data_IF_034217651663
#
_entry.id   IF_034217651663
#
_cell.length_a   1.000
_cell.length_b   1.000
_cell.length_c   1.000
_cell.angle_alpha   90.00
_cell.angle_beta   90.00
_cell.angle_gamma   90.00
#
_symmetry.space_group_name_H-M   'P 1'
#
loop_
_entity.id
_entity.type
_entity.pdbx_description
1 polymer ?
#
# COMPACT_ATOMS: atom_id res chain seq x y z
N UNK A 1 -45.43 32.91 9.36
CA UNK A 1 -45.51 31.66 10.00
C UNK A 1 -45.06 30.63 9.08
N UNK A 2 -44.30 30.91 7.52
CA UNK A 2 -44.44 30.29 6.23
C UNK A 2 -42.94 29.88 6.58
N UNK A 3 -41.78 30.80 7.32
CA UNK A 3 -40.75 30.47 7.77
C UNK A 3 -40.48 29.66 8.81
N UNK A 4 -41.28 29.47 9.34
CA UNK A 4 -41.13 27.89 10.59
C UNK A 4 -40.86 26.31 9.53
N UNK A 5 -41.75 26.64 8.73
CA UNK A 5 -42.12 25.12 8.19
C UNK A 5 -40.54 24.92 7.09
N UNK A 6 -40.10 26.36 6.56
CA UNK A 6 -39.12 26.04 6.01
C UNK A 6 -37.85 25.12 6.30
N UNK A 7 -37.42 26.28 7.77
CA UNK A 7 -36.59 25.69 8.48
C UNK A 7 -36.32 23.91 9.26
N UNK A 8 -37.64 23.85 9.57
CA UNK A 8 -38.00 22.32 9.79
C UNK A 8 -37.89 21.20 9.02
N UNK A 9 -38.41 21.51 7.76
CA UNK A 9 -37.96 20.87 6.64
C UNK A 9 -36.58 20.52 5.97
N UNK A 10 -35.59 21.38 6.11
CA UNK A 10 -34.42 21.87 5.88
C UNK A 10 -33.57 20.89 7.30
N UNK A 11 -34.08 20.99 8.07
CA UNK A 11 -33.64 19.97 8.98
C UNK A 11 -33.69 18.16 8.90
N UNK A 12 -35.34 18.09 8.60
CA UNK A 12 -35.19 16.92 8.14
C UNK A 12 -34.16 16.43 6.54
N UNK A 13 -34.59 17.11 5.73
CA UNK A 13 -33.91 16.66 4.81
C UNK A 13 -32.11 16.59 5.04
N UNK A 14 -31.19 17.38 6.26
CA UNK A 14 -29.95 17.26 6.96
C UNK A 14 -29.95 15.71 7.31
N UNK A 15 -30.66 14.97 7.54
CA UNK A 15 -31.12 13.59 8.59
C UNK A 15 -31.38 12.54 7.30
N UNK A 16 -31.87 12.71 5.89
CA UNK A 16 -32.12 11.79 4.91
C UNK A 16 -30.85 11.33 4.40
N UNK A 17 -31.06 10.03 3.68
CA UNK A 17 -30.11 9.55 2.70
C UNK A 17 -30.25 10.33 1.34
N UNK A 18 -29.33 10.57 0.79
CA UNK A 18 -29.22 11.36 -0.83
C UNK A 18 -30.82 10.47 -1.45
N UNK A 19 -30.57 9.23 -1.44
CA UNK A 19 -31.60 8.49 -1.55
C UNK A 19 -32.82 8.95 -1.53
N UNK A 20 -33.84 8.98 -0.29
CA UNK A 20 -34.44 9.36 0.52
C UNK A 20 -34.76 11.02 -0.19
N UNK A 21 -34.01 11.84 0.03
CA UNK A 21 -33.69 13.12 -0.71
C UNK A 21 -34.26 13.33 -1.99
N UNK A 22 -33.96 12.60 -2.87
CA UNK A 22 -34.19 12.10 -4.01
C UNK A 22 -35.70 11.55 -3.99
N UNK A 23 -35.89 10.92 -3.77
CA UNK A 23 -37.48 10.28 -3.56
C UNK A 23 -38.09 11.44 -2.68
N UNK A 24 -38.03 12.27 -1.74
CA UNK A 24 -38.77 13.52 -1.27
C UNK A 24 -38.92 14.60 -2.76
N UNK A 25 -38.00 15.24 -3.66
CA UNK A 25 -38.16 15.32 -4.39
C UNK A 25 -39.34 15.44 -5.34
N UNK A 26 -39.77 14.29 -6.00
CA UNK A 26 -40.53 13.69 -6.25
C UNK A 26 -41.94 14.10 -6.06
N UNK A 27 -42.52 14.11 -4.78
CA UNK A 27 -43.49 14.28 -4.37
C UNK A 27 -44.39 15.64 -4.35
N UNK A 28 -43.59 17.04 -4.64
CA UNK A 28 -43.89 18.01 -5.04
C UNK A 28 -43.13 18.91 -5.45
N UNK A 29 -43.65 19.81 -6.17
CA UNK A 29 -42.79 21.00 -6.71
C UNK A 29 -42.20 22.08 -5.39
N UNK A 30 -42.37 22.06 -4.75
CA UNK A 30 -42.18 22.91 -3.37
C UNK A 30 -40.82 21.64 -2.55
N UNK A 31 -40.64 20.71 -2.91
CA UNK A 31 -40.26 20.03 -2.16
C UNK A 31 -38.87 19.60 -3.06
N UNK A 32 -39.34 19.81 -4.40
CA UNK A 32 -38.12 19.19 -5.09
C UNK A 32 -37.50 20.45 -4.95
N UNK A 33 -37.32 22.10 -4.88
CA UNK A 33 -36.91 22.94 -4.82
C UNK A 33 -35.64 22.70 -3.43
N UNK A 34 -36.59 22.47 -2.59
CA UNK A 34 -35.78 22.38 -1.42
C UNK A 34 -34.85 21.21 -1.47
N UNK A 35 -35.15 20.13 -1.97
CA UNK A 35 -34.28 18.88 -2.19
C UNK A 35 -33.19 18.91 -3.63
N UNK A 36 -33.22 20.34 -4.04
CA UNK A 36 -32.39 20.65 -5.00
C UNK A 36 -31.61 21.40 -4.41
N UNK A 37 -31.28 22.07 -3.04
CA UNK A 37 -29.97 23.01 -2.05
C UNK A 37 -28.95 22.44 -2.25
N UNK A 38 -28.00 23.32 -3.24
CA UNK A 38 -26.86 22.47 -2.81
C UNK A 38 -25.83 22.06 -2.17
N UNK A 39 -26.43 23.03 -0.76
CA UNK A 39 -25.63 22.60 0.27
C UNK A 39 -25.38 21.48 1.37
N UNK A 40 -27.10 20.85 0.63
CA UNK A 40 -27.29 19.62 1.19
C UNK A 40 -26.49 18.38 0.40
N UNK A 41 -26.49 18.61 -0.81
CA UNK A 41 -26.24 17.46 -1.96
C UNK A 41 -24.37 18.24 -1.49
N UNK A 42 -23.82 18.67 -0.93
CA UNK A 42 -22.16 19.08 -0.51
C UNK A 42 -22.14 18.44 0.40
N UNK A 43 -22.90 18.06 1.36
CA UNK A 43 -22.88 17.82 2.68
C UNK A 43 -22.77 15.57 2.21
N UNK A 44 -23.86 15.51 1.35
CA UNK A 44 -23.80 14.15 0.39
C UNK A 44 -22.73 14.02 0.14
N UNK A 45 -21.82 14.53 -1.23
CA UNK A 45 -20.97 14.37 -1.55
C UNK A 45 -19.78 14.86 -1.01
N UNK A 46 -19.94 14.95 0.68
CA UNK A 46 -18.55 15.11 1.27
C UNK A 46 -18.55 13.86 1.97
N UNK A 47 -19.80 13.24 2.65
CA UNK A 47 -19.89 12.40 3.05
C UNK A 47 -19.87 10.61 2.63
N UNK A 48 -20.33 10.54 1.42
CA UNK A 48 -20.22 9.42 0.45
C UNK A 48 -18.72 9.26 -0.40
N UNK A 49 -17.89 10.54 -0.50
CA UNK A 49 -17.34 10.49 -1.74
C UNK A 49 -15.96 11.48 -1.37
N UNK A 50 -16.01 11.92 -0.16
CA UNK A 50 -14.99 12.95 0.67
C UNK A 50 -14.58 13.99 -0.92
N UNK A 51 -15.63 14.62 -1.12
CA UNK A 51 -15.24 15.79 -2.48
C UNK A 51 -15.77 17.21 -1.79
N UNK A 52 -14.70 18.08 -2.49
CA UNK A 52 -14.64 19.37 -1.00
C UNK A 52 -15.24 20.39 -2.51
N UNK A 53 -15.18 20.05 -3.68
CA UNK A 53 -15.71 20.69 -5.13
C UNK A 53 -16.40 19.69 -5.70
N UNK A 54 -17.39 20.24 -6.26
CA UNK A 54 -18.29 19.91 -7.48
C UNK A 54 -17.46 19.13 -8.68
N UNK A 55 -16.80 17.67 -9.07
CA UNK A 55 -16.27 17.39 -9.74
C UNK A 55 -17.08 16.23 -10.10
N UNK A 56 -16.80 15.61 -11.79
CA UNK A 56 -16.77 14.01 -12.04
C UNK A 56 -15.73 13.47 -11.16
N UNK A 57 -16.03 12.19 -11.68
CA UNK A 57 -15.08 11.12 -11.42
C UNK A 57 -13.57 11.05 -11.77
N UNK A 58 -13.06 11.55 -13.32
CA UNK A 58 -12.31 12.16 -13.72
C UNK A 58 -11.74 13.47 -13.17
N UNK A 59 -12.38 13.93 -12.26
CA UNK A 59 -11.68 15.65 -11.50
C UNK A 59 -12.22 16.74 -12.13
N UNK A 60 -12.86 16.52 -13.86
CA UNK A 60 -13.77 17.84 -14.24
C UNK A 60 -14.69 18.70 -13.34
N UNK A 61 -14.98 20.03 -13.21
CA UNK A 61 -15.31 20.22 -12.70
C UNK A 61 -17.24 20.49 -13.07
N UNK A 62 -18.18 19.87 -12.65
CA UNK A 62 -19.46 19.80 -13.01
C UNK A 62 -20.10 21.02 -12.10
N UNK A 63 -21.12 21.65 -13.20
CA UNK A 63 -22.68 23.16 -12.34
C UNK A 63 -22.33 22.54 -10.91
N UNK A 64 -22.80 21.93 -10.13
CA UNK A 64 -23.28 21.92 -8.92
C UNK A 64 -22.74 20.51 -8.19
N UNK A 65 -23.18 20.46 -6.92
CA UNK A 65 -23.02 19.02 -5.93
C UNK A 65 -23.91 18.06 -6.25
N UNK A 66 -24.89 18.62 -6.65
CA UNK A 66 -25.83 17.99 -7.39
C UNK A 66 -25.83 17.22 -8.50
N UNK A 67 -25.16 18.03 -9.24
CA UNK A 67 -25.15 17.11 -11.18
C UNK A 67 -23.98 16.46 -10.29
N UNK A 68 -22.66 16.40 -9.56
CA UNK A 68 -21.56 16.13 -9.83
C UNK A 68 -22.23 14.84 -8.82
N UNK A 69 -23.02 14.94 -7.81
CA UNK A 69 -23.26 13.48 -7.10
C UNK A 69 -24.23 12.69 -8.20
N UNK A 70 -25.04 13.22 -9.31
CA UNK A 70 -25.59 12.35 -10.36
C UNK A 70 -24.54 11.42 -11.15
N UNK A 71 -23.25 12.52 -11.48
CA UNK A 71 -22.42 11.77 -12.48
C UNK A 71 -22.16 10.69 -12.03
N UNK A 72 -21.69 11.02 -10.59
CA UNK A 72 -20.96 9.69 -10.31
C UNK A 72 -21.83 8.57 -9.51
N UNK A 73 -23.33 8.81 -9.68
CA UNK A 73 -24.02 7.77 -9.74
C UNK A 73 -24.35 6.88 -10.57
N UNK A 74 -24.12 7.72 -11.92
CA UNK A 74 -24.44 7.11 -13.29
C UNK A 74 -23.16 6.07 -14.00
N UNK A 75 -22.13 6.96 -13.26
CA UNK A 75 -20.89 6.02 -13.46
C UNK A 75 -20.20 5.44 -12.94
N UNK A 76 -21.06 4.59 -11.63
CA UNK A 76 -20.78 3.52 -11.26
C UNK A 76 -21.95 2.42 -10.66
N UNK A 77 -23.11 3.09 -11.77
CA UNK A 77 -24.18 2.30 -11.33
C UNK A 77 -24.12 0.86 -11.58
N UNK A 78 -23.04 0.37 -12.34
CA UNK A 78 -23.44 -1.75 -12.24
C UNK A 78 -22.46 -1.87 -10.95
N UNK A 79 -21.87 -1.34 -10.16
CA UNK A 79 -21.39 -1.70 -8.87
C UNK A 79 -22.48 -1.20 -7.40
N UNK A 80 -22.86 -2.24 -6.43
CA UNK A 80 -23.32 -1.78 -5.40
C UNK A 80 -22.32 -0.28 -4.71
N UNK A 81 -23.19 0.60 -4.56
CA UNK A 81 -23.07 2.41 -3.66
C UNK A 81 -22.38 1.67 -2.75
N UNK A 82 -22.43 0.93 -1.87
CA UNK A 82 -21.49 0.68 -0.96
C UNK A 82 -20.61 0.62 -0.60
N UNK A 83 -19.84 -0.13 -1.57
CA UNK A 83 -18.74 -0.91 -2.20
C UNK A 83 -18.01 0.44 -2.89
N UNK A 84 -18.69 1.18 -3.88
CA UNK A 84 -17.93 2.71 -4.10
C UNK A 84 -17.48 3.15 -2.94
N UNK A 85 -18.39 3.50 -1.93
CA UNK A 85 -17.71 4.10 -1.03
C UNK A 85 -16.70 3.88 -0.15
N UNK A 86 -17.05 2.71 0.00
CA UNK A 86 -15.60 1.87 0.84
C UNK A 86 -14.25 2.11 -0.15
N UNK A 87 -14.29 1.92 -1.26
CA UNK A 87 -13.39 1.88 -2.51
C UNK A 87 -12.80 3.32 -2.41
N UNK A 88 -13.82 4.15 -2.42
CA UNK A 88 -13.38 5.67 -2.13
C UNK A 88 -12.52 6.16 -0.97
N UNK A 89 -13.10 5.42 0.14
CA UNK A 89 -12.52 6.34 1.23
C UNK A 89 -10.88 5.46 1.37
N UNK A 90 -11.10 4.32 0.93
CA UNK A 90 -9.65 3.96 0.77
C UNK A 90 -8.54 4.19 -0.17
N UNK A 91 -9.08 4.70 -0.96
CA UNK A 91 -8.12 5.41 -1.54
C UNK A 91 -7.76 6.95 -1.15
N UNK A 92 -8.91 7.52 -0.56
CA UNK A 92 -8.46 8.74 -0.59
C UNK A 92 -7.62 8.69 1.21
N UNK A 93 -7.84 7.96 1.91
CA UNK A 93 -6.57 7.57 2.72
C UNK A 93 -5.27 7.61 2.29
N UNK A 94 -4.97 7.30 1.45
CA UNK A 94 -3.51 7.08 0.92
C UNK A 94 -3.54 7.98 0.07
N UNK A 95 -4.01 8.95 -0.92
CA UNK A 95 -3.98 10.07 -1.60
C UNK A 95 -3.71 11.08 -0.99
N UNK A 96 -4.54 10.79 0.32
CA UNK A 96 -4.25 12.40 1.07
C UNK A 96 -3.31 12.09 1.80
N UNK A 97 -2.09 11.22 2.08
CA UNK A 97 -1.32 11.03 3.52
C UNK A 97 0.05 11.05 2.07
N UNK A 98 -0.31 10.37 1.00
CA UNK A 98 0.59 10.70 -0.07
C UNK A 98 1.35 12.23 -0.45
N UNK A 99 0.28 12.89 -0.49
CA UNK A 99 -0.64 14.32 -0.87
C UNK A 99 0.64 15.08 0.26
N UNK A 100 0.84 14.57 1.06
CA UNK A 100 1.40 15.46 2.48
C UNK A 100 3.20 14.91 2.49
N UNK A 101 3.58 13.96 1.84
CA UNK A 101 4.15 13.10 2.65
C UNK A 101 5.17 12.58 1.72
N UNK A 102 4.35 12.18 0.39
CA UNK A 102 5.27 11.65 -0.51
C UNK A 102 4.76 11.98 -2.29
N UNK A 103 4.69 13.36 -2.15
CA UNK A 103 4.30 13.98 -3.82
C UNK A 103 4.56 12.97 -4.97
N UNK A 104 5.69 12.44 -5.06
CA UNK A 104 6.50 11.93 -5.87
C UNK A 104 5.90 10.40 -5.97
N UNK A 105 5.58 9.70 -5.27
CA UNK A 105 4.75 8.36 -5.37
C UNK A 105 3.25 8.74 -5.89
N UNK A 106 2.51 9.60 -4.92
CA UNK A 106 1.55 10.50 -5.48
C UNK A 106 1.29 10.56 -7.19
N UNK A 107 2.08 10.76 -7.81
CA UNK A 107 2.10 11.77 -9.42
C UNK A 107 2.18 10.29 -10.07
N UNK A 108 3.03 8.99 -9.73
CA UNK A 108 2.74 8.16 -10.63
C UNK A 108 1.06 7.34 -10.55
N UNK A 109 0.43 7.57 -9.20
CA UNK A 109 -0.87 7.29 -9.43
C UNK A 109 -1.69 7.56 -11.00
N UNK A 110 -2.07 6.38 -11.79
CA UNK A 110 -2.64 6.80 -13.03
C UNK A 110 -4.46 7.29 -12.61
N UNK A 111 -4.68 7.66 -14.06
CA UNK A 111 -6.19 7.98 -14.28
C UNK A 111 -7.02 6.49 -13.58
N UNK A 112 -7.92 6.56 -13.12
CA UNK A 112 -8.85 5.60 -13.30
C UNK A 112 -8.99 4.93 -14.64
N UNK A 113 -9.48 3.47 -14.60
CA UNK A 113 -9.70 2.59 -15.86
C UNK A 113 -10.83 2.72 -16.18
N UNK A 114 -11.11 3.31 -17.41
CA UNK A 114 -12.56 2.65 -18.08
C UNK A 114 -12.93 0.97 -17.79
N UNK A 115 -14.84 0.99 -17.94
CA UNK A 115 -14.81 -0.27 -17.71
C UNK A 115 -15.01 -0.99 -19.24
N UNK A 116 -14.47 0.08 -20.19
CA UNK A 116 -14.43 -0.74 -21.34
C UNK A 116 -12.67 -1.80 -21.03
N UNK A 117 -11.36 -0.35 -20.43
CA UNK A 117 -10.04 -0.90 -20.46
C UNK A 117 -10.43 -2.25 -19.25
N UNK A 118 -10.77 -2.33 -18.82
CA UNK A 118 -10.98 -3.39 -17.83
C UNK A 118 -11.38 -4.80 -18.18
N UNK A 119 -12.77 -4.34 -19.09
CA UNK A 119 -13.18 -6.19 -20.02
C UNK A 119 -11.92 -6.27 -20.93
N UNK A 120 -11.52 -5.15 -21.43
CA UNK A 120 -10.51 -5.56 -22.32
C UNK A 120 -9.37 -6.09 -21.77
N UNK A 121 -9.20 -5.79 -20.76
CA UNK A 121 -7.69 -6.68 -20.32
C UNK A 121 -8.46 -7.92 -19.95
N UNK A 122 -9.77 -8.66 -18.56
CA UNK A 122 -10.28 -9.33 -18.42
C UNK A 122 -10.18 -10.65 -19.50
N UNK A 123 -10.62 -10.19 -20.65
CA UNK A 123 -10.88 -11.12 -21.99
C UNK A 123 -9.13 -11.32 -22.65
N UNK A 124 -8.58 -10.51 -22.26
CA UNK A 124 -6.67 -10.68 -22.54
C UNK A 124 -6.40 -11.87 -21.96
N UNK A 125 -6.93 -11.79 -20.23
CA UNK A 125 -6.47 -12.41 -19.38
C UNK A 125 -7.13 -13.92 -19.26
N UNK A 126 -8.48 -14.22 -19.87
CA UNK A 126 -9.47 -15.04 -19.23
C UNK A 126 -10.05 -15.06 -18.26
N UNK A 127 -10.22 -13.66 -17.22
CA UNK A 127 -10.87 -14.08 -16.14
C UNK A 127 -11.41 -12.88 -16.12
N UNK A 128 -12.11 -12.85 -15.06
CA UNK A 128 -13.31 -11.83 -14.19
C UNK A 128 -12.52 -11.26 -12.86
N UNK A 129 -12.12 -9.75 -13.10
CA UNK A 129 -11.72 -9.64 -12.07
C UNK A 129 -12.74 -9.52 -11.01
N UNK A 130 -13.09 -9.34 -9.42
CA UNK A 130 -13.52 -9.33 -8.33
C UNK A 130 -14.22 -7.92 -8.60
N UNK A 131 -15.47 -7.74 -7.98
CA UNK A 131 -16.08 -6.40 -8.08
C UNK A 131 -15.66 -5.21 -7.54
N UNK A 132 -14.86 -5.93 -6.34
CA UNK A 132 -13.91 -4.60 -5.48
C UNK A 132 -12.31 -3.92 -6.24
N UNK A 133 -11.49 -5.11 -6.45
CA UNK A 133 -10.41 -5.04 -7.52
C UNK A 133 -10.80 -4.42 -8.58
N UNK A 134 -12.17 -4.43 -9.51
CA UNK A 134 -12.27 -3.61 -10.61
C UNK A 134 -12.39 -2.06 -10.09
N UNK A 135 -13.21 -1.86 -9.11
CA UNK A 135 -13.53 -0.85 -8.64
C UNK A 135 -12.29 0.22 -8.01
N UNK A 136 -11.02 -0.82 -7.76
CA UNK A 136 -10.09 -0.07 -7.25
C UNK A 136 -9.32 0.36 -8.78
N UNK A 137 -9.25 -0.39 -10.39
CA UNK A 137 -8.81 -0.12 -10.91
C UNK A 137 -9.41 1.21 -11.46
N UNK A 138 -11.00 1.38 -11.02
CA UNK A 138 -11.96 1.90 -11.56
C UNK A 138 -11.30 3.58 -11.16
N UNK A 139 -11.12 3.54 -10.02
CA UNK A 139 -10.25 4.62 -9.14
C UNK A 139 -8.73 4.79 -9.61
N UNK A 140 -7.80 3.90 -9.69
CA UNK A 140 -6.90 4.68 -10.02
C UNK A 140 -6.20 2.86 -11.26
N UNK A 141 -5.70 3.22 -12.47
CA UNK A 141 -5.07 2.18 -12.87
C UNK A 141 -3.54 1.86 -12.58
N UNK A 142 -3.57 2.08 -11.42
CA UNK A 142 -2.35 1.29 -11.05
C UNK A 142 -1.38 2.37 -10.96
N UNK A 143 -0.10 2.74 -10.97
CA UNK A 143 1.14 3.11 -11.17
C UNK A 143 1.78 3.51 -12.62
N UNK A 144 2.10 4.60 -12.65
CA UNK A 144 3.09 4.52 -14.20
C UNK A 144 4.31 4.53 -14.19
N UNK A 145 4.74 3.48 -14.67
CA UNK A 145 6.30 2.35 -14.64
C UNK A 145 7.08 3.58 -15.56
N UNK A 146 6.83 4.34 -16.35
CA UNK A 146 7.61 5.23 -17.27
C UNK A 146 9.07 5.75 -16.45
N UNK A 147 8.47 5.60 -15.31
CA UNK A 147 9.66 6.42 -14.43
C UNK A 147 10.78 4.86 -14.54
N UNK A 148 10.49 3.55 -14.44
CA UNK A 148 11.55 2.98 -13.93
C UNK A 148 12.58 2.55 -15.32
N UNK A 149 12.55 3.54 -16.39
CA UNK A 149 13.68 3.70 -17.01
C UNK A 149 14.73 4.28 -16.44
N UNK A 150 14.71 5.15 -15.25
CA UNK A 150 15.61 5.93 -14.46
C UNK A 150 15.96 4.98 -13.14
N UNK A 151 17.47 5.25 -12.87
CA UNK A 151 17.96 4.65 -11.50
C UNK A 151 16.84 4.95 -10.09
N UNK A 152 16.41 6.48 -10.41
CA UNK A 152 15.55 7.20 -9.20
C UNK A 152 14.36 6.69 -9.04
N UNK A 153 14.05 5.61 -9.95
CA UNK A 153 12.21 5.71 -10.09
C UNK A 153 12.36 3.76 -9.61
N UNK A 154 13.46 3.29 -9.53
CA UNK A 154 13.27 1.87 -8.51
C UNK A 154 12.74 1.73 -7.35
N UNK A 155 12.83 2.90 -6.61
CA UNK A 155 12.16 3.29 -5.62
C UNK A 155 10.73 3.96 -4.94
N UNK A 156 9.92 4.23 -6.47
CA UNK A 156 8.15 4.88 -6.11
C UNK A 156 7.26 3.71 -5.89
N UNK A 157 7.44 2.71 -5.47
CA UNK A 157 6.49 1.92 -5.03
C UNK A 157 5.28 2.20 -4.65
N UNK A 158 3.97 2.36 -4.66
CA UNK A 158 3.14 2.34 -3.64
C UNK A 158 3.01 1.72 -2.42
N UNK A 159 3.07 0.17 -2.71
CA UNK A 159 3.42 -0.56 -1.64
C UNK A 159 4.21 -0.38 -0.78
N UNK A 160 5.36 0.35 -1.53
CA UNK A 160 6.53 0.48 -0.68
C UNK A 160 7.59 -1.25 -0.78
N UNK A 161 7.94 -0.69 0.33
CA UNK A 161 9.18 -2.10 0.85
C UNK A 161 10.52 -2.16 1.95
N UNK A 162 11.42 -2.61 1.58
CA UNK A 162 12.44 -2.31 2.32
C UNK A 162 13.59 -2.91 1.69
N UNK A 163 14.93 -2.59 2.52
CA UNK A 163 15.95 -2.39 2.08
C UNK A 163 17.02 -3.23 3.21
N UNK A 164 17.72 -4.67 2.98
CA UNK A 164 18.83 -4.68 3.90
C UNK A 164 19.58 -5.31 2.62
N UNK A 165 21.25 -5.26 3.44
CA UNK A 165 22.21 -5.82 2.41
C UNK A 165 22.00 -5.31 1.01
N UNK A 166 22.37 -6.71 0.24
CA UNK A 166 21.88 -6.51 -1.03
C UNK A 166 20.71 -6.62 -1.88
N UNK A 167 19.55 -6.99 -0.86
CA UNK A 167 17.96 -7.20 -1.21
C UNK A 167 17.34 -5.95 -1.16
N UNK A 168 16.93 -5.56 -2.25
CA UNK A 168 15.91 -4.66 -2.29
C UNK A 168 14.54 -5.08 -2.65
N UNK A 169 13.54 -4.55 -2.05
CA UNK A 169 11.96 -4.90 -2.13
C UNK A 169 11.40 -3.73 -2.27
N UNK A 170 11.10 -2.88 -3.62
CA UNK A 170 10.26 -1.95 -3.69
C UNK A 170 8.96 -2.50 -4.42
N UNK A 171 7.91 -2.10 -3.97
CA UNK A 171 6.42 -3.17 -4.57
C UNK A 171 5.24 -2.04 -5.44
N UNK A 172 5.07 -2.15 -6.46
CA UNK A 172 4.05 -1.42 -7.16
C UNK A 172 3.29 -2.13 -7.46
N UNK A 173 2.01 -1.01 -7.68
CA UNK A 173 0.22 -1.48 -7.81
C UNK A 173 0.61 -1.40 -9.20
N UNK A 174 0.79 -2.69 -10.16
CA UNK A 174 0.78 -2.29 -11.59
C UNK A 174 -0.35 -1.95 -12.10
N UNK A 175 -0.12 -1.04 -13.50
CA UNK A 175 -1.59 -0.94 -14.27
C UNK A 175 -2.07 -2.05 -14.77
N UNK A 176 -3.13 -2.04 -15.38
CA UNK A 176 -3.84 -3.46 -16.15
C UNK A 176 -2.95 -3.71 -17.29
N UNK A 177 -2.45 -2.60 -18.50
CA UNK A 177 -1.83 -3.32 -19.26
C UNK A 177 -0.68 -3.81 -18.89
N UNK A 178 0.08 -3.80 -17.59
CA UNK A 178 1.24 -4.30 -17.20
C UNK A 178 0.71 -5.84 -16.20
N UNK A 179 -0.35 -5.55 -15.63
CA UNK A 179 -1.02 -7.02 -15.05
C UNK A 179 -0.99 -8.32 -16.38
N UNK A 180 -1.62 -7.56 -17.68
CA UNK A 180 -1.84 -8.34 -18.87
C UNK A 180 -0.40 -9.07 -19.20
N UNK A 181 0.26 -8.28 -19.41
CA UNK A 181 1.79 -8.58 -20.07
C UNK A 181 2.39 -9.43 -18.73
N UNK A 182 2.25 -8.89 -17.47
CA UNK A 182 3.47 -10.09 -16.67
C UNK A 182 2.47 -11.30 -16.87
N UNK A 183 1.37 -11.28 -15.94
CA UNK A 183 1.07 -12.63 -16.00
C UNK A 183 1.15 -13.68 -17.59
N UNK A 184 0.73 -12.87 -18.33
CA UNK A 184 1.16 -14.02 -19.46
C UNK A 184 2.94 -14.43 -19.58
N UNK A 185 3.53 -13.90 -19.37
CA UNK A 185 5.13 -13.79 -19.43
C UNK A 185 5.21 -14.81 -18.41
N UNK A 186 4.27 -14.67 -17.02
CA UNK A 186 4.36 -15.71 -15.64
C UNK A 186 4.05 -17.34 -16.65
N UNK A 187 2.46 -17.13 -17.03
CA UNK A 187 1.85 -18.42 -17.81
C UNK A 187 2.82 -18.91 -18.62
N UNK A 188 3.59 -18.43 -19.55
CA UNK A 188 4.48 -19.24 -20.46
C UNK A 188 5.55 -20.17 -19.89
N UNK A 189 6.03 -19.46 -18.81
CA UNK A 189 7.02 -20.60 -17.90
C UNK A 189 6.63 -21.51 -17.03
N UNK A 190 5.46 -21.26 -16.43
CA UNK A 190 5.07 -22.52 -15.70
C UNK A 190 4.18 -23.57 -15.99
N UNK A 191 4.25 -23.57 -17.43
CA UNK A 191 3.60 -25.19 -18.59
C UNK A 191 2.21 -25.63 -18.04
N UNK A 192 1.37 -25.34 -17.12
CA UNK A 192 0.21 -25.44 -16.97
C UNK A 192 -0.61 -24.29 -16.91
N UNK A 193 -1.97 -23.94 -17.95
CA UNK A 193 -2.42 -22.52 -18.07
C UNK A 193 -4.25 -22.64 -17.49
N UNK A 194 -4.06 -23.27 -16.86
CA UNK A 194 -5.24 -23.25 -15.40
C UNK A 194 -5.87 -22.23 -14.62
N UNK A 195 -4.64 -21.75 -14.23
CA UNK A 195 -4.52 -20.55 -12.53
C UNK A 195 -4.87 -19.58 -12.74
N UNK A 196 -6.44 -19.14 -12.27
CA UNK A 196 -7.27 -18.21 -12.39
C UNK A 196 -6.64 -16.78 -11.61
N UNK A 197 -5.22 -16.78 -11.86
CA UNK A 197 -4.08 -15.72 -11.13
C UNK A 197 -3.64 -14.59 -11.82
N UNK A 198 -3.74 -13.21 -11.15
CA UNK A 198 -3.23 -12.53 -12.25
C UNK A 198 -2.29 -11.78 -11.35
N UNK A 199 -0.93 -11.15 -12.05
CA UNK A 199 -0.06 -10.41 -10.98
C UNK A 199 -0.62 -9.34 -11.06
N UNK A 200 -0.87 -8.17 -9.96
CA UNK A 200 -1.63 -7.11 -9.69
C UNK A 200 -0.25 -6.38 -9.09
N UNK A 201 0.51 -7.02 -8.35
CA UNK A 201 1.44 -5.87 -7.87
C UNK A 201 3.39 -7.21 -7.95
N UNK A 202 3.93 -5.85 -8.07
CA UNK A 202 5.31 -6.54 -8.42
C UNK A 202 6.54 -5.23 -7.84
N UNK A 203 7.70 -5.91 -7.24
CA UNK A 203 8.86 -5.12 -7.18
C UNK A 203 9.70 -5.36 -8.70
N UNK A 204 10.60 -4.56 -9.01
CA UNK A 204 11.65 -4.45 -9.55
C UNK A 204 12.07 -5.32 -9.82
N UNK A 205 12.62 -5.95 -11.09
CA UNK A 205 13.24 -7.20 -11.53
C UNK A 205 12.71 -8.48 -10.71
N UNK A 206 11.37 -8.30 -10.41
CA UNK A 206 10.29 -9.50 -10.24
C UNK A 206 10.60 -10.11 -9.23
N UNK A 207 11.42 -9.89 -8.25
CA UNK A 207 12.17 -10.32 -7.43
C UNK A 207 10.75 -10.80 -6.38
N UNK A 208 9.84 -9.82 -6.12
CA UNK A 208 8.38 -9.93 -5.32
C UNK A 208 7.45 -9.74 -6.11
N UNK A 209 6.43 -10.86 -6.06
CA UNK A 209 4.95 -10.90 -6.92
C UNK A 209 4.34 -11.29 -6.54
N UNK A 210 2.96 -10.41 -6.61
CA UNK A 210 1.58 -10.00 -5.98
C UNK A 210 0.41 -10.91 -6.69
N UNK A 211 -0.29 -12.10 -6.49
CA UNK A 211 -0.80 -12.61 -7.20
C UNK A 211 -2.64 -12.55 -6.42
N UNK A 212 -3.54 -11.82 -7.77
CA UNK A 212 -4.47 -11.76 -7.30
C UNK A 212 -5.39 -12.91 -8.09
N UNK A 213 -6.32 -14.07 -6.85
CA UNK A 213 -7.09 -15.41 -7.54
C UNK A 213 -8.38 -14.96 -8.12
N UNK A 214 -8.75 -14.70 -9.08
CA UNK A 214 -9.92 -13.85 -9.80
C UNK A 214 -11.16 -14.70 -9.24
N UNK A 215 -11.76 -16.15 -9.05
CA UNK A 215 -12.20 -16.99 -8.65
C UNK A 215 -12.79 -16.79 -7.27
N UNK A 216 -11.32 -16.94 -6.18
CA UNK A 216 -10.87 -16.63 -5.27
C UNK A 216 -12.03 -15.94 -3.86
N UNK A 217 -10.93 -14.38 -5.27
CA UNK A 217 -10.58 -13.36 -4.34
C UNK A 217 -9.74 -12.85 -3.24
N UNK A 218 -8.44 -14.35 -3.28
CA UNK A 218 -7.40 -14.11 -2.74
C UNK A 218 -6.03 -13.61 -3.39
N UNK A 219 -5.94 -12.96 -2.25
CA UNK A 219 -4.85 -12.30 -2.41
C UNK A 219 -2.96 -13.22 -1.93
N UNK A 220 -2.30 -13.35 -2.93
CA UNK A 220 -0.81 -14.34 -2.54
C UNK A 220 0.27 -13.43 -2.77
N UNK A 221 1.41 -13.93 -2.30
CA UNK A 221 2.66 -13.22 -2.56
C UNK A 221 4.02 -14.72 -2.99
N UNK A 222 4.19 -14.33 -4.00
CA UNK A 222 5.11 -15.56 -3.97
C UNK A 222 6.40 -16.31 -3.24
N UNK A 223 6.87 -17.21 -2.89
CA UNK A 223 7.84 -17.55 -2.30
C UNK A 223 8.90 -17.31 -3.18
N UNK A 224 10.55 -18.29 -2.22
CA UNK A 224 11.71 -18.00 -2.84
C UNK A 224 11.49 -19.52 -4.09
N UNK A 225 10.53 -20.44 -3.60
CA UNK A 225 10.16 -21.89 -4.79
C UNK A 225 8.82 -21.33 -5.63
N UNK A 226 8.31 -19.95 -6.10
CA UNK A 226 7.64 -19.47 -6.68
C UNK A 226 8.19 -19.79 -8.07
N UNK A 227 9.04 -19.89 -8.51
CA UNK A 227 9.73 -20.42 -9.87
C UNK A 227 10.03 -21.92 -10.35
N UNK A 228 9.95 -22.43 -9.21
CA UNK A 228 10.15 -24.00 -9.42
C UNK A 228 9.21 -25.14 -8.92
N UNK A 229 8.06 -24.92 -7.75
CA UNK A 229 6.55 -25.64 -7.77
C UNK A 229 5.69 -24.20 -7.56
N UNK A 230 5.67 -23.60 -7.71
CA UNK A 230 5.31 -21.88 -7.29
C UNK A 230 4.24 -21.76 -6.11
N UNK A 231 5.16 -22.31 -5.10
CA UNK A 231 4.77 -21.86 -3.74
C UNK A 231 4.65 -20.35 -3.45
N UNK A 232 2.98 -20.47 -2.78
CA UNK A 232 2.47 -18.71 -2.57
C UNK A 232 1.90 -18.71 -1.40
N UNK A 233 2.10 -17.45 -0.68
CA UNK A 233 1.55 -17.37 1.16
C UNK A 233 0.30 -16.03 0.53
N UNK A 234 -0.80 -16.61 1.61
CA UNK A 234 -1.99 -15.53 1.64
C UNK A 234 -1.30 -14.42 1.75
N UNK A 235 -1.63 -13.59 1.95
CA UNK A 235 -1.62 -11.99 1.94
C UNK A 235 -2.17 -11.25 3.01
N UNK A 236 -3.82 -12.06 3.04
CA UNK A 236 -4.74 -11.62 4.21
C UNK A 236 -5.13 -13.20 4.52
N UNK A 237 -5.88 -12.77 5.72
CA UNK A 237 -6.51 -13.87 6.93
C UNK A 237 -7.48 -14.87 5.59
N UNK A 238 -7.61 -16.00 5.18
CA UNK A 238 -8.70 -16.22 4.65
C UNK A 238 -10.01 -15.99 5.20
N UNK A 239 -10.22 -16.46 6.00
CA UNK A 239 -11.31 -15.94 6.71
C UNK A 239 -12.52 -14.85 6.74
N UNK A 240 -11.38 -13.61 6.18
CA UNK A 240 -11.79 -12.09 6.30
C UNK A 240 -11.93 -12.27 4.72
N UNK A 241 -11.91 -13.21 3.65
CA UNK A 241 -12.05 -12.93 2.17
C UNK A 241 -13.67 -13.32 1.92
N UNK A 242 -14.23 -12.25 1.53
CA UNK A 242 -15.98 -12.74 1.04
C UNK A 242 -16.23 -12.01 -0.40
N UNK A 243 -16.39 -13.19 -1.17
CA UNK A 243 -16.61 -13.04 -2.92
C UNK A 243 -17.46 -12.84 -3.35
N UNK A 244 -18.85 -13.35 -2.09
CA UNK A 244 -20.49 -13.28 -2.59
C UNK A 244 -20.88 -12.72 -1.48
N UNK A 245 -21.79 -11.69 -2.37
CA UNK A 245 -22.92 -11.00 -1.49
C UNK A 245 -22.77 -9.72 -1.55
N UNK A 246 -23.69 -8.52 -0.76
CA UNK A 246 -23.81 -7.39 -0.66
C UNK A 246 -22.56 -6.79 -0.04
N UNK A 247 -21.89 -7.52 0.51
CA UNK A 247 -20.82 -7.09 1.52
C UNK A 247 -19.58 -7.64 0.90
N UNK A 248 -19.71 -8.01 -0.37
CA UNK A 248 -18.51 -8.44 -0.90
C UNK A 248 -16.98 -7.59 -1.15
N UNK A 249 -15.65 -8.49 -0.76
CA UNK A 249 -14.67 -7.80 -0.56
C UNK A 249 -13.69 -8.92 -1.08
N UNK A 250 -12.54 -8.54 -1.67
CA UNK A 250 -11.36 -9.49 -2.03
C UNK A 250 -10.42 -9.09 -0.96
N UNK A 251 -9.61 -10.07 -1.22
CA UNK A 251 -8.14 -9.99 -0.28
C UNK A 251 -7.02 -8.04 -0.59
N UNK A 252 -7.27 -8.11 -2.04
CA UNK A 252 -7.33 -6.68 -2.84
C UNK A 252 -7.32 -5.48 -1.78
N UNK A 253 -8.58 -5.06 -2.05
CA UNK A 253 -8.98 -3.96 -1.31
C UNK A 253 -9.04 -4.26 0.36
N UNK A 254 -8.84 -5.33 0.89
CA UNK A 254 -8.47 -5.12 2.55
C UNK A 254 -7.07 -5.14 2.55
N UNK A 255 -6.26 -5.88 1.98
CA UNK A 255 -5.05 -5.47 2.14
C UNK A 255 -4.35 -3.76 1.98
N UNK A 256 -4.96 -3.35 0.52
CA UNK A 256 -4.72 -1.50 0.41
C UNK A 256 -5.82 -0.85 1.62
N UNK A 257 -6.45 -1.38 2.25
CA UNK A 257 -7.31 -0.72 3.58
C UNK A 257 -6.60 -0.84 4.86
N UNK A 258 -5.74 -1.53 4.96
CA UNK A 258 -4.65 -1.64 5.56
C UNK A 258 -3.32 -1.34 6.11
N UNK A 259 -3.28 -1.38 4.16
CA UNK A 259 -1.78 -0.58 4.00
C UNK A 259 -1.88 0.97 4.47
N UNK A 260 -3.24 1.60 3.57
CA UNK A 260 -3.47 2.71 4.03
C UNK A 260 -3.67 3.58 5.53
N UNK A 261 -4.56 2.42 6.37
CA UNK A 261 -4.68 2.47 7.36
C UNK A 261 -2.99 2.67 8.46
N UNK A 262 -2.28 1.82 8.29
CA UNK A 262 -0.39 1.66 8.63
C UNK A 262 0.09 3.06 8.58
N UNK A 263 -0.26 3.80 7.04
CA UNK A 263 0.40 5.20 6.83
C UNK A 263 0.11 5.64 7.43
N UNK A 264 -1.69 6.27 7.40
CA UNK A 264 -2.30 7.08 8.32
C UNK A 264 -1.95 7.00 10.10
N UNK A 265 -1.68 5.75 10.59
CA UNK A 265 -1.61 5.37 12.31
C UNK A 265 0.09 5.83 12.72
N UNK A 266 0.61 5.79 11.08
CA UNK A 266 2.31 5.82 11.65
C UNK A 266 3.72 4.55 11.94
N UNK A 267 2.60 3.79 11.91
CA UNK A 267 2.90 2.11 11.48
C UNK A 267 3.75 2.35 10.72
N UNK A 268 3.72 2.80 9.18
CA UNK A 268 4.84 2.88 8.51
C UNK A 268 4.75 4.45 8.13
N UNK A 269 5.91 4.42 7.15
CA UNK A 269 6.06 6.03 6.60
C UNK A 269 7.69 6.06 5.95
N UNK A 270 8.02 6.88 5.35
CA UNK A 270 9.48 7.46 4.61
C UNK A 270 10.75 7.19 5.61
N UNK A 271 11.32 6.55 4.96
CA UNK A 271 12.64 6.46 5.60
C UNK A 271 13.49 7.13 3.68
N UNK A 272 14.44 7.80 4.51
CA UNK A 272 15.64 8.40 3.19
C UNK A 272 16.63 7.20 3.91
N UNK A 273 17.36 6.69 3.36
CA UNK A 273 18.83 6.13 3.06
C UNK A 273 19.42 5.89 1.61
N UNK A 274 20.71 6.84 2.21
CA UNK A 274 21.35 6.86 0.66
C UNK A 274 20.66 7.39 -0.33
N UNK A 275 20.52 8.71 0.06
CA UNK A 275 19.71 10.35 -0.86
C UNK A 275 18.05 8.95 -1.31
N UNK A 276 17.91 8.07 -1.12
CA UNK A 276 16.79 7.59 -1.76
C UNK A 276 15.66 7.45 -0.59
N UNK A 277 14.49 7.86 -0.85
CA UNK A 277 13.48 7.88 -0.40
C UNK A 277 12.23 6.48 -0.54
N UNK A 278 11.93 5.90 0.19
CA UNK A 278 10.72 5.00 -0.01
C UNK A 278 9.74 4.79 1.18
N UNK A 279 8.91 4.47 0.89
CA UNK A 279 7.59 3.94 1.89
C UNK A 279 8.08 2.49 2.44
N UNK A 280 8.48 2.74 3.57
CA UNK A 280 9.33 1.83 4.23
C UNK A 280 8.27 0.74 5.41
N UNK A 281 8.49 -0.65 4.99
CA UNK A 281 7.78 -1.38 5.40
C UNK A 281 7.97 -1.90 6.90
N UNK A 282 9.68 -1.38 7.54
CA UNK A 282 9.64 -1.78 8.86
C UNK A 282 8.78 -0.82 10.26
N UNK A 283 7.88 -1.67 10.48
CA UNK A 283 7.08 -0.68 11.36
C UNK A 283 7.92 0.05 12.49
N UNK A 284 7.31 1.63 12.64
CA UNK A 284 8.17 2.12 13.51
C UNK A 284 7.11 2.71 15.12
N UNK A 285 5.93 1.83 15.33
CA UNK A 285 4.94 2.08 16.50
C UNK A 285 4.96 1.00 16.62
N UNK A 286 4.87 0.74 18.38
CA UNK A 286 4.47 -0.57 18.85
C UNK A 286 3.10 -1.47 19.17
N UNK A 287 2.98 -2.52 18.75
CA UNK A 287 3.54 -3.38 19.73
C UNK A 287 5.40 -3.79 18.49
N UNK A 288 4.86 -3.68 17.25
CA UNK A 288 5.65 -3.99 16.02
C UNK A 288 6.84 -3.35 15.81
N UNK A 289 6.81 -2.42 16.69
CA UNK A 289 8.60 -1.71 17.03
C UNK A 289 8.81 -1.50 18.94
N UNK A 290 9.97 -2.47 19.33
CA UNK A 290 10.61 -2.08 20.08
C UNK A 290 10.87 -1.07 20.48
N UNK A 291 11.08 -0.47 21.24
CA UNK A 291 11.82 1.03 22.41
C UNK A 291 12.49 0.51 23.54
N UNK A 292 13.85 0.84 23.25
CA UNK A 292 14.67 1.10 24.86
C UNK A 292 15.31 2.30 24.66
N UNK A 293 15.47 2.94 25.72
CA UNK A 293 16.31 3.85 26.61
C UNK A 293 17.46 4.00 27.63
N UNK A 294 18.86 3.97 27.25
CA UNK A 294 19.74 3.91 28.11
C UNK A 294 20.36 5.10 28.17
N UNK A 295 20.63 5.43 29.43
CA UNK A 295 21.23 7.20 29.32
C UNK A 295 21.22 7.67 28.44
N UNK A 296 19.86 8.29 27.59
CA UNK A 296 19.89 9.32 26.40
C UNK A 296 19.95 8.07 25.45
N UNK A 297 20.80 7.35 25.33
CA UNK A 297 20.37 6.54 23.83
C UNK A 297 19.39 5.94 23.62
N UNK A 298 18.39 6.11 22.41
CA UNK A 298 17.77 5.09 22.43
C UNK A 298 17.48 4.41 21.08
N UNK A 299 17.13 3.24 21.57
CA UNK A 299 17.55 1.90 20.44
C UNK A 299 15.86 1.50 20.10
N UNK A 300 16.11 1.58 18.53
CA UNK A 300 14.00 1.31 18.07
C UNK A 300 14.46 0.10 17.73
N UNK A 301 13.30 -1.22 17.38
CA UNK A 301 13.66 -2.41 16.43
C UNK A 301 12.40 -2.71 16.10
N UNK A 302 12.47 -3.21 14.89
CA UNK A 302 11.69 -3.80 14.35
C UNK A 302 11.89 -5.00 13.32
N UNK A 303 10.74 -5.80 13.14
CA UNK A 303 11.19 -6.78 12.11
C UNK A 303 10.01 -6.80 11.18
N UNK A 304 10.42 -7.16 9.88
CA UNK A 304 9.47 -7.74 8.47
C UNK A 304 9.54 -9.05 7.90
N UNK A 305 8.55 -10.10 7.66
CA UNK A 305 8.80 -11.16 7.34
C UNK A 305 8.59 -10.66 5.27
N UNK A 306 9.97 -11.37 4.92
CA UNK A 306 10.56 -11.46 3.52
C UNK A 306 10.12 -12.86 3.07
N UNK A 307 9.33 -12.82 2.51
CA UNK A 307 7.76 -13.93 1.92
C UNK A 307 9.25 -14.63 0.42
N UNK A 308 9.46 -13.78 -0.14
CA UNK A 308 10.16 -13.86 -1.76
C UNK A 308 11.65 -14.84 -1.13
N UNK A 309 12.29 -14.69 0.17
CA UNK A 309 13.18 -15.67 0.29
C UNK A 309 12.82 -16.62 1.40
N UNK A 310 11.41 -17.00 1.71
CA UNK A 310 10.80 -17.86 2.39
C UNK A 310 10.84 -18.93 2.23
N UNK A 311 10.81 -20.36 2.42
CA UNK A 311 10.15 -22.11 2.13
C UNK A 311 9.24 -22.47 2.70
N UNK A 312 9.02 -23.51 2.37
CA UNK A 312 7.57 -24.38 2.92
C UNK A 312 7.95 -25.18 3.70
N UNK A 313 7.24 -25.21 4.88
CA UNK A 313 7.36 -25.84 6.14
C UNK A 313 8.14 -27.63 6.63
N UNK A 314 8.66 -27.61 4.85
CA UNK A 314 8.69 -29.39 4.81
C UNK A 314 10.47 -29.80 4.55
N UNK A 315 11.33 -28.18 4.45
CA UNK A 315 12.93 -27.97 3.85
C UNK A 315 13.41 -28.14 5.70
N UNK A 316 14.69 -28.48 5.80
CA UNK A 316 15.56 -29.15 6.45
C UNK A 316 16.40 -27.53 7.08
N UNK A 317 16.42 -26.75 6.30
CA UNK A 317 17.18 -25.27 6.46
C UNK A 317 16.29 -24.65 6.43
N UNK A 318 16.33 -23.04 7.19
CA UNK A 318 16.10 -21.85 7.07
C UNK A 318 14.30 -21.73 6.49
N UNK A 319 13.56 -22.41 7.48
CA UNK A 319 12.37 -21.80 6.86
C UNK A 319 11.57 -20.44 6.07
N UNK A 320 12.20 -19.79 7.02
CA UNK A 320 11.40 -18.39 7.09
C UNK A 320 12.15 -17.19 7.52
N UNK A 321 12.54 -16.36 6.42
CA UNK A 321 13.18 -15.53 6.16
C UNK A 321 12.58 -13.84 7.46
N UNK A 322 13.05 -13.23 7.83
CA UNK A 322 12.64 -12.32 8.91
C UNK A 322 13.82 -11.30 8.55
N UNK A 323 13.79 -9.83 8.02
CA UNK A 323 14.58 -8.81 8.07
C UNK A 323 14.17 -8.21 9.24
N UNK A 324 15.24 -7.57 9.26
CA UNK A 324 15.24 -6.60 11.00
C UNK A 324 16.18 -5.15 10.48
N UNK A 325 14.96 -4.52 11.27
CA UNK A 325 15.96 -2.73 11.53
C UNK A 325 16.39 -2.36 12.45
N UNK A 326 17.32 -1.87 13.14
CA UNK A 326 17.89 -1.73 14.34
C UNK A 326 18.09 -0.25 13.84
N UNK A 327 17.63 0.98 14.92
CA UNK A 327 17.74 2.37 14.83
C UNK A 327 18.14 2.68 15.92
N UNK A 328 19.36 2.95 15.86
CA UNK A 328 19.66 4.07 17.25
C UNK A 328 19.34 5.83 17.18
N UNK A 329 19.41 6.33 17.90
CA UNK A 329 19.50 7.82 18.09
C UNK A 329 19.69 8.23 19.43
N UNK A 330 20.59 9.12 19.66
CA UNK A 330 20.60 9.76 20.89
C UNK A 330 19.62 11.02 20.80
N UNK A 331 18.51 10.94 22.02
CA UNK A 331 17.50 11.91 22.44
C UNK A 331 18.52 13.43 22.67
N UNK A 332 17.09 14.38 22.77
CA UNK A 332 17.14 15.77 23.03
C UNK A 332 18.23 16.10 24.11
N UNK A 333 17.97 15.25 25.39
CA UNK A 333 18.34 15.51 26.35
C UNK A 333 19.82 15.13 26.71
N UNK A 334 20.80 14.27 25.25
CA UNK A 334 22.18 14.32 25.29
C UNK A 334 21.98 12.72 26.06
N UNK A 335 23.17 12.64 26.56
CA UNK A 335 24.02 11.26 27.02
C UNK A 335 24.69 11.63 28.37
N UNK A 336 23.40 11.04 29.48
CA UNK A 336 24.32 11.78 30.35
C UNK A 336 24.88 10.14 31.36
N UNK A 337 26.86 10.39 31.49
CA UNK A 337 27.54 9.57 31.89
C UNK A 337 28.24 10.12 33.09
N UNK A 338 27.72 9.28 34.22
CA UNK A 338 28.59 9.79 35.84
C UNK A 338 28.23 11.29 36.06
N UNK A 339 27.28 12.04 36.00
CA UNK A 339 26.65 13.46 35.75
C UNK A 339 27.23 14.02 34.74
N UNK A 340 28.12 13.89 33.85
CA UNK A 340 28.29 14.42 32.70
C UNK A 340 27.43 14.48 31.89
N UNK A 341 27.13 15.28 30.68
CA UNK A 341 26.59 15.38 29.53
C UNK A 341 27.38 15.29 28.26
N UNK A 342 26.81 14.54 27.77
CA UNK A 342 27.95 14.16 25.93
C UNK A 342 26.51 14.59 25.09
N UNK A 343 27.13 15.31 24.05
CA UNK A 343 26.24 15.47 23.10
C UNK A 343 26.33 14.62 21.41
N UNK A 344 26.54 13.58 21.95
CA UNK A 344 27.26 12.69 20.72
C UNK A 344 27.98 11.11 21.70
N UNK A 345 27.49 10.20 20.82
CA UNK A 345 28.17 9.12 21.27
C UNK A 345 28.53 7.57 20.17
N UNK A 346 29.28 6.85 20.29
CA UNK A 346 29.25 6.80 19.06
C UNK A 346 29.41 4.50 19.54
N UNK A 347 28.97 4.36 18.46
CA UNK A 347 28.68 2.59 18.52
C UNK A 347 30.12 2.04 18.46
N UNK A 348 30.60 1.20 19.55
CA UNK A 348 31.73 0.52 19.26
C UNK A 348 32.05 -0.97 18.76
N UNK A 349 30.66 -1.59 19.16
CA UNK A 349 30.42 -2.97 19.48
C UNK A 349 28.77 -3.14 19.19
N UNK A 350 28.04 -4.34 18.54
CA UNK A 350 26.98 -4.86 18.90
C UNK A 350 27.35 -5.90 19.32
N UNK A 351 26.06 -6.52 19.89
CA UNK A 351 25.42 -7.77 20.24
C UNK A 351 23.86 -8.15 20.25
N UNK A 352 23.31 -8.66 20.34
CA UNK A 352 21.82 -9.33 19.50
C UNK A 352 21.70 -10.70 19.61
N UNK A 353 20.80 -11.14 20.64
CA UNK A 353 20.37 -12.73 20.15
C UNK A 353 18.66 -13.10 19.87
N UNK A 354 19.31 -13.99 18.84
CA UNK A 354 17.41 -13.94 17.79
C UNK A 354 16.83 -14.81 18.35
N UNK A 355 15.69 -14.95 18.71
CA UNK A 355 15.15 -16.02 19.38
C UNK A 355 14.09 -15.86 18.61
N UNK A 356 13.36 -17.53 18.59
CA UNK A 356 12.00 -17.99 17.97
C UNK A 356 11.17 -18.75 18.99
N UNK A 357 10.36 -18.16 19.86
CA UNK A 357 9.95 -18.18 20.71
C UNK A 357 10.44 -18.12 21.86
N UNK A 358 10.74 -18.92 22.66
CA UNK A 358 11.89 -18.98 24.25
C UNK A 358 12.88 -19.57 23.51
N UNK A 359 13.15 -20.49 22.55
CA UNK A 359 14.48 -20.63 21.65
C UNK A 359 15.38 -19.84 21.17
N UNK A 360 16.73 -19.84 22.00
CA UNK A 360 17.36 -18.63 20.67
C UNK A 360 18.27 -19.27 19.67
N UNK A 361 17.90 -18.75 18.39
CA UNK A 361 18.15 -19.54 17.27
C UNK A 361 19.40 -18.90 16.63
N UNK A 362 19.94 -17.97 17.27
CA UNK A 362 21.40 -16.75 16.31
C UNK A 362 21.66 -16.08 17.57
N UNK A 363 22.91 -16.13 17.44
CA UNK A 363 23.75 -15.12 18.81
C UNK A 363 24.88 -14.05 17.34
N UNK A 364 24.59 -12.67 17.40
CA UNK A 364 25.92 -12.54 16.45
C UNK A 364 26.30 -11.40 17.16
N UNK A 365 27.58 -11.47 17.71
CA UNK A 365 28.36 -10.45 18.20
C UNK A 365 29.58 -9.74 17.13
N UNK A 366 29.58 -8.72 17.52
CA UNK A 366 30.96 -8.15 16.51
C UNK A 366 30.84 -6.70 16.67
N UNK A 367 31.99 -6.40 16.04
CA UNK A 367 32.33 -5.02 16.06
C UNK A 367 31.20 -3.85 15.16
N UNK A 368 31.05 -2.67 15.97
CA UNK A 368 30.12 -1.85 15.07
C UNK A 368 29.94 -1.76 13.45
N UNK A 369 28.68 -1.57 13.37
CA UNK A 369 28.44 -1.29 11.92
C UNK A 369 27.58 -0.70 11.60
N UNK A 370 27.50 0.52 10.49
CA UNK A 370 26.60 1.04 10.64
C UNK A 370 26.14 0.47 8.81
N UNK A 371 24.83 -0.10 7.92
CA UNK A 371 24.95 -0.52 7.08
C UNK A 371 26.08 -1.32 6.61
N UNK A 372 25.77 -2.40 5.82
CA UNK A 372 26.75 -3.47 5.17
C UNK A 372 27.90 -3.67 5.92
N UNK A 373 28.51 -4.63 6.47
CA UNK A 373 29.27 -5.95 6.65
C UNK A 373 29.32 -7.05 7.67
N UNK A 374 28.63 -8.18 7.16
CA UNK A 374 28.45 -9.23 7.89
C UNK A 374 28.56 -10.45 6.83
N UNK A 375 29.65 -9.90 5.88
CA UNK A 375 30.48 -10.78 5.07
C UNK A 375 32.00 -11.41 5.73
N UNK A 376 31.76 -12.61 5.98
CA UNK A 376 33.32 -13.17 6.49
C UNK A 376 34.19 -13.26 5.28
N UNK A 377 35.12 -12.02 5.24
CA UNK A 377 36.43 -12.54 3.84
C UNK A 377 35.79 -12.68 2.45
N UNK A 378 36.47 -11.05 1.93
CA UNK A 378 36.48 -11.00 0.92
C UNK A 378 37.96 -10.13 0.57
N UNK A 379 39.10 -10.21 1.23
CA UNK A 379 40.19 -9.30 0.65
C UNK A 379 40.14 -8.98 -1.01
N UNK A 380 40.08 -7.96 -1.10
CA UNK A 380 40.29 -7.00 -2.53
C UNK A 380 41.54 -6.30 -2.26
N UNK A 381 42.34 -7.09 -2.93
CA UNK A 381 43.63 -6.73 -2.66
C UNK A 381 43.50 -5.72 -3.66
N UNK A 382 43.92 -4.04 -3.04
CA UNK A 382 44.26 -3.03 -4.11
C UNK A 382 45.75 -2.91 -4.37
N UNK A 383 46.18 -3.85 -5.36
CA UNK A 383 47.43 -4.17 -6.10
C UNK A 383 47.70 -2.59 -6.37
N UNK A 384 48.60 -1.37 -5.90
CA UNK A 384 49.31 -0.13 -6.52
C UNK A 384 49.94 -0.93 -6.92
N UNK A 385 50.13 -0.08 -8.40
CA UNK A 385 51.37 0.09 -9.47
C UNK A 385 51.76 1.09 -9.03
N UNK A 386 52.03 2.03 -9.00
CA UNK A 386 53.39 3.55 -9.17
C UNK A 386 54.16 2.82 -9.55
N UNK A 387 54.85 3.30 -11.19
CA UNK A 387 55.87 3.51 -11.46
C UNK A 387 56.09 4.71 -12.55
N UNK A 388 56.57 5.65 -12.09
CA UNK A 388 56.90 6.78 -13.10
C UNK A 388 58.93 6.73 -12.62
N UNK A 389 59.59 6.40 -13.63
CA UNK A 389 59.84 7.41 -14.66
C UNK A 389 60.35 6.67 -16.06
N UNK A 390 60.27 7.17 -17.47
CA UNK A 390 61.62 8.21 -18.04
C UNK A 390 60.53 8.75 -19.22
#
# INVERSE_FOLDING_TARGET
MEGLGDLVVELILSKMAPTDAATFACVNRRFRVWASDDNLWRRFCSLDLDLKSPIDPLGSPCPSFKIAYKVWRESFGMYPWSLVKRTKRCWAVIETWLATNFPEVRNTLRKGASEREIKEAEEKLGVRLPPPTRLLYRFHDGQDLKFLETEDAAILGLIGGYWFYSQVANVYLLPLAQVVLDTKKFSERRFASQSKCVIVASSFYDRKLFFLNCCSGHLYVGTRNLFVDGDMIPCVPQLLVKCEGVEAHDAMLLWLEEHGRRLRDGVIGIREEWDLRIICQFPDTAPACSTAVTNGVQVRASAVFVPETSGPKDEIDDKYCFAYSIRMSLLSDGLILDGMYHSSCQLQSRHWIIRAGDAVVGDVKGEAVIGKDNEPERQIVRSGSGAIPS
#
